data_IF_915202807118
#
_entry.id   IF_915202807118
#
_cell.length_a   1.000
_cell.length_b   1.000
_cell.length_c   1.000
_cell.angle_alpha   90.00
_cell.angle_beta   90.00
_cell.angle_gamma   90.00
#
_symmetry.space_group_name_H-M   'P 1'
#
loop_
_entity.id
_entity.type
_entity.pdbx_description
1 polymer ?
#
# COMPACT_ATOMS: atom_id res chain seq x y z
N UNK A 1 4.95 -70.41 44.06
CA UNK A 1 4.63 -69.18 43.79
C UNK A 1 5.95 -68.06 43.57
N UNK A 2 7.16 -68.69 44.18
CA UNK A 2 8.41 -68.28 43.58
C UNK A 2 8.82 -67.59 42.13
N UNK A 3 8.25 -69.07 41.36
CA UNK A 3 8.58 -68.68 39.86
C UNK A 3 8.19 -67.54 39.15
N UNK A 4 6.69 -67.52 39.40
CA UNK A 4 5.60 -66.05 38.71
C UNK A 4 6.39 -64.91 39.12
N UNK A 5 6.85 -64.49 40.31
CA UNK A 5 7.70 -63.04 41.03
C UNK A 5 8.89 -62.78 39.85
N UNK A 6 9.59 -63.56 39.54
CA UNK A 6 10.85 -63.05 38.52
C UNK A 6 10.36 -63.03 37.40
N UNK A 7 9.59 -63.92 36.73
CA UNK A 7 9.38 -63.42 35.42
C UNK A 7 8.33 -61.93 34.96
N UNK A 8 7.64 -61.79 36.50
CA UNK A 8 7.18 -60.18 36.23
C UNK A 8 8.64 -59.16 36.57
N UNK A 9 9.32 -59.22 37.49
CA UNK A 9 10.30 -58.35 37.51
C UNK A 9 11.32 -58.46 35.88
N UNK A 10 11.34 -59.38 35.35
CA UNK A 10 12.02 -59.33 34.19
C UNK A 10 11.51 -58.48 33.10
N UNK A 11 9.95 -58.75 33.01
CA UNK A 11 9.70 -57.75 31.83
C UNK A 11 9.33 -56.58 32.21
N UNK A 12 9.07 -56.00 33.27
CA UNK A 12 9.29 -54.57 34.10
C UNK A 12 10.73 -54.02 33.40
N UNK A 13 12.27 -55.19 33.92
CA UNK A 13 13.23 -54.01 33.30
C UNK A 13 13.23 -54.09 32.08
N UNK A 14 12.48 -54.94 31.29
CA UNK A 14 12.87 -55.11 29.58
C UNK A 14 11.99 -53.64 29.08
N UNK A 15 10.77 -53.54 29.99
CA UNK A 15 10.04 -52.47 29.22
C UNK A 15 10.78 -50.89 29.84
N UNK A 16 11.25 -50.82 31.24
CA UNK A 16 12.24 -49.54 31.69
C UNK A 16 13.54 -49.44 30.56
N UNK A 17 13.80 -50.40 30.45
CA UNK A 17 15.06 -50.63 29.44
C UNK A 17 14.61 -49.83 28.27
N UNK A 18 13.06 -50.54 27.43
CA UNK A 18 13.06 -49.79 26.40
C UNK A 18 12.52 -48.66 26.51
N UNK A 19 12.09 -48.37 27.41
CA UNK A 19 11.67 -46.59 27.62
C UNK A 19 12.99 -46.04 27.76
N UNK A 20 13.82 -46.12 28.06
CA UNK A 20 15.37 -45.99 28.82
C UNK A 20 16.14 -45.45 27.42
N UNK A 21 15.98 -46.41 26.19
CA UNK A 21 16.67 -46.36 24.42
C UNK A 21 15.30 -45.58 23.70
N UNK A 22 14.07 -45.53 24.06
CA UNK A 22 13.67 -44.39 23.57
C UNK A 22 13.50 -42.93 24.06
N UNK A 23 13.85 -42.43 25.05
CA UNK A 23 14.08 -41.07 25.68
C UNK A 23 16.04 -40.94 25.26
N UNK A 24 16.88 -41.68 25.03
CA UNK A 24 18.00 -41.38 24.55
C UNK A 24 18.02 -41.31 23.08
N UNK A 25 17.37 -42.05 22.65
CA UNK A 25 16.87 -41.50 21.32
C UNK A 25 16.20 -40.77 20.92
N UNK A 26 15.37 -40.17 21.69
CA UNK A 26 14.67 -38.53 21.58
C UNK A 26 15.59 -37.64 21.93
N UNK A 27 16.55 -37.87 23.06
CA UNK A 27 17.57 -36.85 23.17
C UNK A 27 18.68 -37.04 21.98
N UNK A 28 18.81 -38.27 21.20
CA UNK A 28 20.13 -37.96 20.43
C UNK A 28 19.48 -37.64 18.50
N UNK A 29 18.26 -37.35 18.53
CA UNK A 29 17.84 -36.81 17.87
C UNK A 29 17.63 -34.96 17.72
N UNK A 30 17.64 -35.01 18.93
CA UNK A 30 17.81 -33.30 19.30
C UNK A 30 19.01 -32.31 18.64
N UNK A 31 20.18 -33.24 18.04
CA UNK A 31 22.05 -32.87 17.71
C UNK A 31 22.12 -33.51 16.25
N UNK A 32 20.98 -33.55 15.84
CA UNK A 32 21.56 -33.83 13.97
C UNK A 32 21.38 -32.37 13.50
N UNK A 33 22.51 -31.76 13.37
CA UNK A 33 22.14 -30.48 12.86
C UNK A 33 22.43 -29.97 11.60
N UNK A 34 20.57 -30.20 11.79
CA UNK A 34 19.85 -29.33 10.34
C UNK A 34 20.75 -28.28 9.83
N UNK A 35 21.63 -27.97 9.19
CA UNK A 35 22.09 -26.40 8.50
C UNK A 35 20.69 -25.87 7.91
N UNK A 36 19.54 -25.14 8.96
CA UNK A 36 18.86 -24.41 8.33
C UNK A 36 19.31 -23.52 7.14
N UNK A 37 19.44 -23.92 5.85
CA UNK A 37 19.44 -23.13 4.84
C UNK A 37 18.50 -21.87 5.06
N UNK A 38 19.29 -20.72 5.57
CA UNK A 38 18.70 -19.17 5.66
C UNK A 38 18.26 -19.30 4.20
N UNK A 39 16.99 -19.81 3.57
CA UNK A 39 16.39 -19.10 2.40
C UNK A 39 16.50 -17.89 3.07
N UNK A 40 17.31 -17.22 1.83
CA UNK A 40 17.45 -15.49 1.90
C UNK A 40 16.06 -15.31 1.35
N UNK A 41 14.86 -14.95 1.70
CA UNK A 41 13.76 -14.82 0.72
C UNK A 41 14.33 -13.67 -0.11
N UNK A 42 14.41 -14.07 -1.29
CA UNK A 42 14.82 -13.20 -2.39
C UNK A 42 14.40 -11.64 -2.00
N UNK A 43 15.06 -10.52 -2.09
CA UNK A 43 14.33 -9.33 -2.19
C UNK A 43 13.15 -9.15 -2.78
N UNK A 44 11.91 -8.22 -2.08
CA UNK A 44 10.43 -7.55 -3.26
C UNK A 44 11.24 -6.74 -3.86
N UNK A 45 11.11 -6.96 -4.97
CA UNK A 45 11.51 -6.29 -6.24
C UNK A 45 13.26 -6.19 -5.97
N UNK A 46 13.74 -7.47 -6.44
CA UNK A 46 15.00 -7.57 -7.02
C UNK A 46 15.74 -6.62 -7.86
N UNK A 47 14.56 -6.45 -9.27
CA UNK A 47 15.00 -5.57 -9.87
C UNK A 47 15.49 -3.74 -9.62
N UNK A 48 15.32 -3.62 -8.13
CA UNK A 48 15.12 -2.08 -8.07
C UNK A 48 16.71 -1.57 -7.09
N UNK A 49 16.87 -3.17 -6.41
CA UNK A 49 18.26 -3.07 -5.28
C UNK A 49 19.13 -2.39 -5.89
N UNK A 50 19.84 -2.61 -6.97
CA UNK A 50 20.85 -1.66 -7.13
C UNK A 50 20.71 -0.22 -7.24
N UNK A 51 19.74 0.14 -7.90
CA UNK A 51 20.00 1.43 -7.58
C UNK A 51 19.31 1.77 -6.37
N UNK A 52 18.78 1.33 -5.01
CA UNK A 52 19.06 1.99 -3.77
C UNK A 52 20.11 1.85 -3.17
N UNK A 53 20.66 0.92 -3.87
CA UNK A 53 22.59 0.64 -3.02
C UNK A 53 23.26 1.66 -3.77
N UNK A 54 23.20 2.23 -4.72
CA UNK A 54 23.55 3.47 -5.63
C UNK A 54 23.34 4.62 -4.73
N UNK A 55 21.61 4.80 -4.20
CA UNK A 55 22.14 6.14 -3.66
C UNK A 55 22.30 5.93 -2.21
N UNK A 56 22.28 5.18 -1.34
CA UNK A 56 22.87 4.67 -0.33
C UNK A 56 24.13 4.67 -0.22
N UNK A 57 25.05 4.68 -1.18
CA UNK A 57 26.66 4.69 -1.19
C UNK A 57 26.81 6.00 -1.36
N UNK A 58 26.03 7.21 -2.54
CA UNK A 58 26.18 8.41 -2.60
C UNK A 58 25.88 9.52 -1.28
N UNK A 59 25.10 8.62 -0.20
CA UNK A 59 24.49 9.34 0.96
C UNK A 59 25.76 9.23 1.62
N UNK A 60 26.76 7.73 2.33
CA UNK A 60 27.56 7.41 2.72
C UNK A 60 29.17 8.09 2.55
N UNK A 61 29.14 7.77 1.15
CA UNK A 61 30.50 9.00 0.57
C UNK A 61 30.98 10.04 0.84
N UNK A 62 29.83 11.34 1.39
CA UNK A 62 30.26 12.85 1.99
C UNK A 62 30.04 13.21 0.54
N UNK A 63 29.54 13.21 -0.61
CA UNK A 63 28.63 13.92 -0.95
C UNK A 63 27.18 14.90 -0.28
N UNK A 64 27.30 14.42 0.22
CA UNK A 64 25.76 14.62 0.95
C UNK A 64 25.16 15.93 0.88
N UNK A 65 25.94 17.18 0.71
CA UNK A 65 25.32 18.07 0.45
C UNK A 65 24.23 18.37 -0.65
N UNK A 66 24.91 18.21 -1.84
CA UNK A 66 24.16 17.68 -3.29
C UNK A 66 22.99 16.74 -3.34
N UNK A 67 23.52 15.72 -3.10
CA UNK A 67 22.70 14.16 -3.02
C UNK A 67 21.75 14.80 -2.32
N UNK A 68 21.78 14.93 -0.84
CA UNK A 68 21.02 15.10 0.13
C UNK A 68 19.57 16.27 -0.25
N UNK A 69 20.21 17.47 -0.81
CA UNK A 69 19.55 19.01 -1.17
C UNK A 69 18.66 18.61 -2.07
N UNK A 70 18.79 17.09 -2.79
CA UNK A 70 17.92 16.58 -4.06
C UNK A 70 17.05 15.58 -3.39
N UNK A 71 17.31 15.60 -2.45
CA UNK A 71 16.60 14.73 -1.62
C UNK A 71 14.87 15.05 -1.30
N UNK A 72 13.68 14.74 -1.93
CA UNK A 72 12.30 15.22 -1.42
C UNK A 72 12.21 14.75 0.12
N UNK A 73 12.02 15.66 0.74
CA UNK A 73 11.84 15.44 2.35
C UNK A 73 10.41 14.63 2.03
N UNK A 74 10.81 13.85 3.46
CA UNK A 74 9.87 12.70 3.86
C UNK A 74 8.86 13.59 4.89
N UNK A 75 7.57 13.36 4.71
CA UNK A 75 6.70 13.56 5.80
C UNK A 75 5.85 15.05 6.06
N UNK A 76 6.03 15.61 4.47
CA UNK A 76 4.98 16.98 4.70
C UNK A 76 3.78 17.18 4.34
N UNK A 77 3.05 18.02 5.42
CA UNK A 77 1.67 17.66 5.25
C UNK A 77 0.85 18.24 4.36
N UNK A 78 0.65 17.12 3.43
CA UNK A 78 -0.23 17.40 2.45
C UNK A 78 -1.98 17.56 2.96
N UNK A 79 -2.85 17.72 2.38
CA UNK A 79 -4.67 17.89 2.31
C UNK A 79 -4.67 16.25 2.90
N UNK A 80 -5.22 16.04 3.81
CA UNK A 80 -5.68 14.17 4.07
C UNK A 80 -6.88 14.25 4.04
N UNK A 81 -7.87 13.05 3.51
CA UNK A 81 -8.90 12.84 3.18
C UNK A 81 -8.98 10.93 3.88
N UNK A 82 -10.23 10.80 5.29
CA UNK A 82 -10.17 9.56 5.70
C UNK A 82 -11.67 9.56 5.21
N UNK A 83 -12.12 8.39 4.76
CA UNK A 83 -13.10 7.50 5.30
C UNK A 83 -13.24 6.65 6.66
N UNK A 84 -14.55 6.97 7.33
CA UNK A 84 -15.14 6.55 8.49
C UNK A 84 -16.24 5.87 8.28
N UNK A 85 -16.02 4.59 8.94
CA UNK A 85 -17.43 4.22 10.01
C UNK A 85 -17.73 3.78 10.40
N UNK A 86 -18.58 4.70 11.65
CA UNK A 86 -18.92 4.55 12.74
C UNK A 86 -18.94 3.33 13.23
N UNK A 87 -20.50 2.66 12.73
CA UNK A 87 -20.93 1.32 13.44
C UNK A 87 -19.58 0.26 13.34
N UNK A 88 -18.39 -0.10 12.75
CA UNK A 88 -17.36 -1.02 12.91
C UNK A 88 -16.10 -0.53 12.90
N UNK A 89 -16.28 1.08 13.87
CA UNK A 89 -15.03 1.29 14.11
C UNK A 89 -13.72 1.28 13.30
N UNK A 90 -14.32 1.48 11.68
CA UNK A 90 -13.30 1.61 11.12
C UNK A 90 -13.01 3.17 10.47
N UNK A 91 -11.66 3.19 10.11
CA UNK A 91 -11.19 4.47 9.22
C UNK A 91 -9.96 4.26 8.15
N UNK A 92 -9.87 4.59 7.59
CA UNK A 92 -8.91 4.82 6.57
C UNK A 92 -8.71 6.02 5.95
N UNK A 93 -7.37 6.16 5.67
CA UNK A 93 -6.94 7.27 5.13
C UNK A 93 -6.54 7.13 3.55
N UNK A 94 -7.26 7.79 2.63
CA UNK A 94 -7.34 7.82 1.20
C UNK A 94 -5.54 8.47 0.61
N UNK A 95 -4.80 7.21 -0.07
CA UNK A 95 -3.81 8.11 -0.87
C UNK A 95 -4.06 7.48 -2.22
N UNK A 96 -4.02 8.74 -2.31
CA UNK A 96 -4.45 8.46 -4.37
C UNK A 96 -3.38 7.46 -4.97
N UNK A 97 -3.86 6.24 -6.19
CA UNK A 97 -3.57 5.69 -7.12
C UNK A 97 -3.02 4.53 -5.91
N UNK A 98 -3.37 4.21 -4.52
CA UNK A 98 -3.35 2.86 -3.74
C UNK A 98 -5.00 2.41 -4.02
N UNK A 99 -5.52 2.70 -4.97
CA UNK A 99 -7.04 1.60 -4.91
C UNK A 99 -8.61 2.36 -3.91
N UNK A 100 -8.15 3.94 -3.65
CA UNK A 100 -9.01 5.10 -3.34
C UNK A 100 -10.24 4.97 -4.12
N UNK A 101 -10.56 4.71 -4.98
CA UNK A 101 -11.60 4.57 -5.38
C UNK A 101 -12.88 3.62 -5.35
N UNK A 102 -12.17 1.87 -4.81
CA UNK A 102 -12.46 0.71 -4.65
C UNK A 102 -12.88 1.00 -2.76
N UNK A 103 -12.11 1.58 -2.65
CA UNK A 103 -12.17 1.82 -1.24
C UNK A 103 -13.37 3.09 -0.53
N UNK A 104 -13.52 3.99 -1.27
CA UNK A 104 -14.25 5.26 -1.23
C UNK A 104 -15.97 4.27 -1.44
N UNK A 105 -16.21 3.46 -2.26
CA UNK A 105 -17.20 2.80 -2.63
C UNK A 105 -17.47 1.70 -1.10
N UNK A 106 -16.54 1.00 -0.78
CA UNK A 106 -16.92 0.28 0.28
C UNK A 106 -17.33 1.15 1.37
N UNK A 107 -17.06 2.06 1.89
CA UNK A 107 -17.13 2.81 2.88
C UNK A 107 -18.52 3.21 2.39
N UNK A 108 -18.66 3.92 1.39
CA UNK A 108 -19.85 4.01 0.98
C UNK A 108 -20.72 2.94 0.97
N UNK A 109 -21.08 1.41 0.81
CA UNK A 109 -21.44 0.14 1.07
C UNK A 109 -21.70 0.27 2.60
N UNK A 110 -20.16 0.36 3.26
CA UNK A 110 -20.82 0.05 4.68
C UNK A 110 -21.36 1.32 5.87
N UNK A 111 -21.72 2.43 5.11
CA UNK A 111 -22.26 3.34 5.90
C UNK A 111 -24.51 3.29 5.44
N UNK A 112 -24.17 3.25 3.93
CA UNK A 112 -25.38 3.40 3.50
C UNK A 112 -25.99 1.83 2.71
N UNK A 113 -26.00 0.84 3.74
CA UNK A 113 -25.57 -0.25 3.05
C UNK A 113 -27.56 -0.22 2.45
N UNK A 114 -28.24 0.22 3.68
CA UNK A 114 -29.84 -0.41 3.18
C UNK A 114 -30.26 0.63 1.61
N UNK A 115 -29.36 2.17 1.33
CA UNK A 115 -29.85 2.66 0.42
C UNK A 115 -28.76 1.73 -1.22
N UNK A 116 -27.69 1.16 -0.72
CA UNK A 116 -26.91 0.84 -1.32
C UNK A 116 -27.47 -0.49 -2.40
N UNK A 117 -28.39 -0.99 -1.37
CA UNK A 117 -28.95 -2.06 -1.58
C UNK A 117 -29.70 -2.37 -2.88
N UNK A 118 -30.88 -1.27 -2.26
CA UNK A 118 -32.00 -0.50 -2.77
C UNK A 118 -31.91 -0.07 -4.05
N UNK A 119 -31.07 0.54 -4.50
CA UNK A 119 -30.65 1.09 -5.79
C UNK A 119 -29.72 -0.15 -6.77
N UNK A 120 -29.60 -0.67 -5.75
CA UNK A 120 -29.09 -1.64 -6.99
C UNK A 120 -27.76 -1.47 -7.47
N UNK A 121 -26.60 -0.61 -6.68
CA UNK A 121 -25.62 -0.55 -6.71
C UNK A 121 -24.65 -1.51 -6.92
N UNK A 122 -22.96 -0.79 -7.16
CA UNK A 122 -22.21 -1.90 -7.26
C UNK A 122 -20.69 -1.35 -6.93
N UNK A 123 -20.46 -2.09 -5.86
CA UNK A 123 -18.95 -1.06 -5.41
C UNK A 123 -17.61 -1.32 -6.16
N UNK A 124 -17.85 -2.45 -7.28
CA UNK A 124 -17.05 -2.11 -8.58
C UNK A 124 -17.61 -1.48 -9.32
N UNK A 125 -18.33 -0.61 -9.96
CA UNK A 125 -18.71 0.13 -10.50
C UNK A 125 -18.97 1.72 -10.30
N UNK A 126 -19.07 1.89 -8.94
CA UNK A 126 -19.46 3.50 -8.36
C UNK A 126 -18.21 4.13 -8.69
N UNK A 127 -18.37 5.45 -8.69
CA UNK A 127 -17.16 6.02 -9.33
C UNK A 127 -17.46 7.66 -9.04
N UNK A 128 -16.50 8.74 -9.10
CA UNK A 128 -16.48 9.86 -8.52
C UNK A 128 -17.38 10.81 -9.45
N UNK A 129 -17.96 10.47 -10.34
CA UNK A 129 -18.99 11.47 -11.16
C UNK A 129 -20.64 10.44 -11.23
N UNK A 130 -20.82 9.27 -10.30
CA UNK A 130 -21.71 8.77 -10.11
C UNK A 130 -22.05 7.97 -8.76
N UNK A 131 -21.16 8.24 -7.47
CA UNK A 131 -20.76 7.99 -6.65
C UNK A 131 -22.40 8.30 -5.78
N UNK A 132 -23.33 6.98 -5.11
CA UNK A 132 -24.66 6.93 -4.41
C UNK A 132 -24.13 7.93 -3.06
N UNK A 133 -23.18 8.07 -2.40
CA UNK A 133 -22.63 8.50 -0.92
C UNK A 133 -22.57 9.88 -1.51
N UNK A 134 -22.89 10.80 -0.35
CA UNK A 134 -21.81 12.29 -0.15
C UNK A 134 -20.75 12.30 0.62
N UNK A 135 -20.52 13.32 0.55
CA UNK A 135 -18.86 13.34 1.98
C UNK A 135 -19.20 13.53 3.05
N UNK A 136 -20.18 12.93 3.64
CA UNK A 136 -20.45 13.14 5.04
C UNK A 136 -19.76 12.46 5.75
N UNK A 137 -19.04 10.79 5.46
CA UNK A 137 -18.17 10.03 6.06
C UNK A 137 -17.00 10.10 5.69
N UNK A 138 -16.08 11.68 5.08
CA UNK A 138 -15.07 12.07 5.20
C UNK A 138 -14.74 12.87 6.38
N UNK A 139 -13.27 12.28 6.85
CA UNK A 139 -12.81 13.63 7.69
C UNK A 139 -11.50 13.89 7.29
N UNK A 140 -10.79 14.80 7.42
CA UNK A 140 -9.87 15.87 6.91
C UNK A 140 -8.37 15.88 8.38
N UNK A 141 -8.98 15.25 9.58
CA UNK A 141 -7.88 14.85 10.31
C UNK A 141 -8.19 13.43 11.35
N UNK A 142 -6.62 13.19 12.00
CA UNK A 142 -7.04 11.88 12.56
C UNK A 142 -7.84 12.56 13.95
N UNK A 143 -7.71 14.11 14.49
CA UNK A 143 -8.30 14.29 15.56
C UNK A 143 -9.84 13.91 15.14
N UNK A 144 -10.39 14.38 14.27
CA UNK A 144 -11.98 14.53 13.61
C UNK A 144 -11.69 13.00 13.13
N UNK A 145 -10.92 12.69 12.45
CA UNK A 145 -11.89 10.51 12.81
C UNK A 145 -12.11 10.11 14.44
N UNK A 146 -10.87 10.43 15.31
CA UNK A 146 -11.02 9.99 16.76
C UNK A 146 -12.32 10.62 17.27
N UNK A 147 -12.75 11.93 17.15
CA UNK A 147 -13.95 12.43 17.72
C UNK A 147 -15.20 12.22 16.60
N UNK A 148 -15.32 11.54 15.84
CA UNK A 148 -16.39 11.00 15.28
C UNK A 148 -16.63 9.57 15.59
N UNK A 149 -15.67 8.72 15.62
CA UNK A 149 -15.35 6.69 15.72
C UNK A 149 -15.45 6.72 17.38
N UNK A 150 -14.55 7.53 18.33
CA UNK A 150 -14.61 7.18 19.80
C UNK A 150 -13.45 5.61 19.69
N UNK A 151 -13.15 5.38 21.29
CA UNK A 151 -12.05 4.43 21.45
C UNK A 151 -12.34 3.46 20.85
N UNK A 152 -11.66 2.51 20.58
CA UNK A 152 -11.00 1.20 20.06
C UNK A 152 -11.36 1.14 18.77
N UNK A 153 -10.87 2.15 17.87
CA UNK A 153 -10.12 3.02 16.09
C UNK A 153 -9.50 1.69 15.46
N UNK A 154 -10.06 1.42 14.40
CA UNK A 154 -9.49 0.40 13.65
C UNK A 154 -9.24 1.34 12.57
N UNK A 155 -8.15 1.68 12.75
CA UNK A 155 -7.11 2.34 11.54
C UNK A 155 -6.17 2.11 10.56
N UNK A 156 -6.72 2.08 8.77
CA UNK A 156 -5.84 1.62 8.20
C UNK A 156 -5.21 2.45 7.16
N UNK A 157 -4.33 1.76 6.43
CA UNK A 157 -4.01 2.31 5.03
C UNK A 157 -3.58 1.58 4.22
N UNK A 158 -3.80 1.54 2.50
CA UNK A 158 -2.87 0.44 1.96
C UNK A 158 -1.91 1.76 1.41
N UNK A 159 -0.89 0.68 1.54
CA UNK A 159 0.86 1.16 0.72
C UNK A 159 0.61 0.47 -0.61
N UNK A 160 1.28 1.27 -1.21
CA UNK A 160 1.94 1.20 -2.89
C UNK A 160 3.30 1.13 -3.10
N UNK A 161 3.92 0.05 -3.24
CA UNK A 161 5.24 -0.24 -4.27
C UNK A 161 5.69 1.48 -4.63
N UNK A 162 6.37 2.74 -4.39
CA UNK A 162 6.52 4.27 -4.95
C UNK A 162 6.70 3.61 -6.41
N UNK A 163 7.21 2.91 -6.68
CA UNK A 163 8.01 2.77 -8.47
C UNK A 163 6.26 2.26 -9.44
N UNK A 164 5.73 1.06 -8.65
CA UNK A 164 4.40 0.79 -9.15
C UNK A 164 3.51 1.72 -9.14
N UNK A 165 3.17 2.66 -7.92
CA UNK A 165 2.44 3.72 -7.79
C UNK A 165 2.33 4.80 -8.36
N UNK A 166 3.64 5.37 -9.00
CA UNK A 166 4.07 6.19 -10.30
C UNK A 166 4.01 5.17 -11.65
N UNK A 167 4.07 4.35 -11.59
CA UNK A 167 3.68 3.86 -13.10
C UNK A 167 1.80 3.94 -13.27
N UNK A 168 1.52 3.53 -11.66
CA UNK A 168 -0.05 4.07 -11.74
C UNK A 168 -0.45 5.64 -12.25
N UNK A 169 0.06 6.27 -11.58
CA UNK A 169 -0.25 7.54 -12.22
C UNK A 169 0.10 8.18 -12.96
N UNK A 170 1.46 7.50 -13.87
CA UNK A 170 2.16 8.61 -14.71
C UNK A 170 1.22 7.82 -16.21
N UNK A 171 0.76 6.29 -15.87
CA UNK A 171 -0.24 6.02 -17.54
C UNK A 171 -1.40 6.89 -17.66
N UNK A 172 -2.31 6.32 -15.92
CA UNK A 172 -3.50 7.18 -15.59
C UNK A 172 -3.67 8.90 -16.39
N UNK A 173 -2.86 9.18 -15.83
CA UNK A 173 -3.14 10.93 -15.65
C UNK A 173 -2.36 11.65 -16.62
N UNK A 174 -0.81 11.19 -17.35
CA UNK A 174 -0.18 11.35 -18.38
C UNK A 174 -0.18 10.81 -19.59
N UNK A 175 -0.77 9.82 -19.84
CA UNK A 175 -1.05 9.16 -20.93
C UNK A 175 -2.41 8.71 -21.22
N UNK A 176 -2.98 8.86 -20.21
CA UNK A 176 -5.09 8.62 -20.91
C UNK A 176 -5.79 9.14 -20.34
N UNK A 177 -5.54 9.88 -19.21
CA UNK A 177 -6.42 11.20 -18.84
C UNK A 177 -6.62 12.40 -19.61
N UNK A 178 -7.88 12.59 -20.37
CA UNK A 178 -7.83 13.92 -20.45
C UNK A 178 -9.03 14.39 -20.42
N UNK A 179 -9.68 14.23 -19.04
CA UNK A 179 -10.57 15.07 -18.44
C UNK A 179 -10.51 16.02 -17.90
N UNK A 180 -8.99 16.27 -18.02
CA UNK A 180 -8.52 17.67 -16.98
C UNK A 180 -7.75 18.71 -17.94
N UNK A 181 -6.91 18.08 -18.50
CA UNK A 181 -5.90 18.76 -19.55
C UNK A 181 -5.51 18.26 -20.85
N UNK A 182 -5.59 19.12 -21.96
CA UNK A 182 -5.07 18.68 -23.55
C UNK A 182 -3.97 17.95 -23.18
N UNK A 183 -3.56 17.01 -24.50
CA UNK A 183 -2.23 16.03 -24.71
C UNK A 183 -1.20 16.98 -24.35
N UNK A 184 -1.28 18.47 -25.36
CA UNK A 184 -0.03 19.31 -25.01
C UNK A 184 -0.07 19.75 -23.65
N UNK A 185 -0.85 19.75 -22.84
CA UNK A 185 -0.69 20.36 -21.54
C UNK A 185 -0.14 20.02 -20.39
N UNK A 186 -0.77 18.53 -20.36
CA UNK A 186 -0.58 17.65 -19.55
C UNK A 186 1.10 17.58 -18.81
N UNK A 187 0.83 16.99 -17.32
CA UNK A 187 2.26 16.33 -16.81
C UNK A 187 3.39 17.61 -17.56
N UNK A 188 2.66 19.12 -16.88
CA UNK A 188 3.60 20.06 -17.36
C UNK A 188 4.19 20.26 -18.40
N UNK A 189 3.68 19.82 -19.19
CA UNK A 189 3.75 19.97 -20.72
C UNK A 189 4.99 19.03 -21.52
N UNK A 190 5.28 18.28 -20.58
CA UNK A 190 6.46 17.16 -20.70
C UNK A 190 5.40 16.02 -21.92
N UNK A 191 4.00 16.23 -22.22
CA UNK A 191 4.08 15.29 -23.37
C UNK A 191 3.95 13.93 -23.15
N UNK A 192 4.62 12.94 -23.20
CA UNK A 192 5.37 11.22 -23.14
C UNK A 192 6.91 11.33 -22.89
N UNK A 193 7.06 12.66 -22.55
CA UNK A 193 8.43 12.57 -22.10
C UNK A 193 8.83 12.10 -20.32
N UNK A 194 8.94 10.85 -20.02
CA UNK A 194 9.30 10.87 -18.99
C UNK A 194 10.25 11.30 -18.23
N UNK A 195 11.58 11.36 -18.85
CA UNK A 195 12.45 12.02 -18.37
C UNK A 195 12.20 13.99 -17.73
N UNK A 196 11.26 14.24 -19.22
CA UNK A 196 10.78 15.83 -18.71
C UNK A 196 10.09 16.05 -17.33
N UNK A 197 9.19 15.13 -17.46
CA UNK A 197 8.29 14.85 -16.05
C UNK A 197 8.29 14.57 -14.61
N UNK A 198 9.57 13.85 -14.60
CA UNK A 198 9.93 13.29 -13.37
C UNK A 198 11.10 14.50 -12.79
N UNK A 199 11.90 15.42 -13.78
CA UNK A 199 12.31 16.58 -12.95
C UNK A 199 11.43 17.92 -13.08
N UNK A 200 10.32 17.98 -13.91
CA UNK A 200 9.20 18.97 -13.31
C UNK A 200 8.44 18.83 -11.84
N UNK A 201 8.19 17.44 -12.10
CA UNK A 201 7.58 16.58 -10.63
C UNK A 201 8.43 16.87 -9.23
N UNK A 202 9.45 16.37 -9.60
CA UNK A 202 10.93 16.87 -8.40
C UNK A 202 10.64 18.10 -8.03
N UNK A 203 10.72 19.22 -9.01
CA UNK A 203 11.02 20.36 -8.77
C UNK A 203 9.82 20.99 -8.17
N UNK A 204 8.41 20.67 -8.44
CA UNK A 204 7.24 21.08 -8.04
C UNK A 204 7.53 20.62 -6.30
N UNK A 205 7.47 18.84 -6.34
CA UNK A 205 7.92 18.07 -4.46
C UNK A 205 8.60 19.49 -3.95
N UNK A 206 9.99 19.73 -4.26
CA UNK A 206 10.92 20.78 -3.51
C UNK A 206 10.46 21.86 -3.15
N UNK A 207 9.61 22.46 -4.15
CA UNK A 207 8.73 24.09 -4.03
C UNK A 207 7.75 23.76 -2.84
N UNK A 208 6.59 22.46 -2.77
CA UNK A 208 5.88 22.12 -1.81
C UNK A 208 6.21 22.66 -0.40
N UNK A 209 7.50 21.40 -0.32
CA UNK A 209 8.07 21.54 0.88
C UNK A 209 8.76 22.49 1.15
N UNK A 210 9.54 23.35 0.51
CA UNK A 210 10.36 24.95 0.74
C UNK A 210 9.07 26.10 0.88
N UNK A 211 7.81 25.79 0.90
CA UNK A 211 6.72 26.72 1.06
C UNK A 211 7.06 28.21 -0.36
N UNK A 212 7.60 27.49 -1.22
CA UNK A 212 8.31 29.20 -2.18
C UNK A 212 6.47 29.05 -3.37
N UNK A 213 5.28 28.87 -2.95
CA UNK A 213 4.66 28.53 -4.13
C UNK A 213 3.22 28.81 -3.65
N UNK A 214 2.43 30.09 -2.89
CA UNK A 214 1.21 30.24 -2.68
C UNK A 214 1.35 31.73 -3.15
N UNK A 215 2.19 32.23 -3.43
CA UNK A 215 1.59 33.74 -3.44
C UNK A 215 2.37 33.75 -4.96
N UNK A 216 1.68 34.59 -5.82
CA UNK A 216 1.70 34.78 -6.88
C UNK A 216 1.79 34.26 -8.38
N UNK A 217 1.47 32.83 -7.88
CA UNK A 217 1.89 31.92 -9.18
C UNK A 217 0.43 32.15 -10.00
N UNK A 218 0.88 31.77 -11.58
CA UNK A 218 -0.61 31.87 -12.25
C UNK A 218 -1.62 30.55 -11.85
N UNK A 219 -3.11 30.85 -11.75
CA UNK A 219 -4.30 29.88 -11.17
C UNK A 219 -3.84 28.61 -11.37
N UNK A 220 -3.75 28.57 -13.04
CA UNK A 220 -3.70 27.39 -13.85
C UNK A 220 -3.03 26.50 -13.35
N UNK A 221 -1.37 27.27 -13.33
CA UNK A 221 -0.56 26.43 -12.77
C UNK A 221 -0.41 25.80 -11.40
N UNK A 222 -0.90 26.97 -10.44
CA UNK A 222 -1.31 26.08 -9.00
C UNK A 222 -2.11 24.84 -9.24
N UNK A 223 -3.48 25.26 -10.08
CA UNK A 223 -3.97 24.07 -10.49
C UNK A 223 -3.45 22.94 -10.54
N UNK A 224 -2.59 22.66 -11.58
CA UNK A 224 -1.89 21.74 -12.35
C UNK A 224 -0.98 21.12 -10.68
N UNK A 225 -0.41 21.56 -10.78
CA UNK A 225 0.89 21.62 -9.61
C UNK A 225 -0.27 20.51 -8.47
N UNK A 226 -1.32 21.23 -7.96
CA UNK A 226 -1.99 20.62 -6.74
C UNK A 226 -2.59 18.59 -7.15
N UNK A 227 -2.70 19.05 -8.78
CA UNK A 227 -3.66 18.02 -9.57
C UNK A 227 -2.03 17.12 -9.23
N UNK A 228 -1.28 17.29 -9.94
CA UNK A 228 0.00 16.12 -10.06
C UNK A 228 0.36 15.99 -8.62
N UNK A 229 0.61 16.75 -7.39
CA UNK A 229 1.01 16.71 -6.48
C UNK A 229 0.10 15.61 -5.57
N UNK A 230 -0.72 15.49 -5.65
CA UNK A 230 -2.50 14.71 -5.00
C UNK A 230 -1.66 13.59 -5.91
N UNK A 231 -1.66 12.87 -6.81
CA UNK A 231 -1.53 11.36 -7.15
C UNK A 231 0.17 11.28 -7.27
N UNK A 232 0.92 12.11 -7.52
CA UNK A 232 2.47 11.83 -6.82
C UNK A 232 3.11 11.84 -6.08
N UNK A 233 2.76 12.43 -5.13
CA UNK A 233 3.70 12.96 -3.47
C UNK A 233 4.01 11.50 -2.98
N UNK A 234 5.26 12.23 -2.25
CA UNK A 234 5.39 10.85 -1.20
C UNK A 234 3.92 10.48 -0.60
N UNK A 235 4.10 8.50 -0.75
CA UNK A 235 3.31 8.70 0.35
C UNK A 235 3.50 8.88 1.86
N UNK A 236 4.64 9.12 2.31
CA UNK A 236 4.79 9.39 3.82
C UNK A 236 3.66 11.27 4.15
N UNK A 237 3.37 11.76 2.98
CA UNK A 237 3.30 13.42 2.86
C UNK A 237 1.49 13.53 3.09
N UNK A 238 1.03 11.70 3.39
CA UNK A 238 -0.34 11.98 3.58
C UNK A 238 -0.80 11.44 4.95
N UNK A 239 -1.72 11.09 5.33
CA UNK A 239 -2.58 10.36 6.17
C UNK A 239 -1.58 10.51 8.05
N UNK A 240 -1.34 11.73 8.10
CA UNK A 240 -0.40 12.45 9.26
C UNK A 240 -0.01 11.20 9.94
N UNK A 241 0.81 10.53 8.86
CA UNK A 241 2.11 9.39 9.16
C UNK A 241 3.36 9.82 10.71
N UNK A 242 3.75 10.81 10.32
CA UNK A 242 5.00 11.48 11.13
C UNK A 242 4.48 10.77 12.18
N UNK A 243 3.45 11.72 13.23
CA UNK A 243 2.66 11.79 13.81
C UNK A 243 2.25 10.22 14.45
N UNK A 244 1.38 9.60 13.68
CA UNK A 244 0.79 8.63 13.78
C UNK A 244 0.51 7.24 13.09
N UNK A 245 2.00 6.93 12.55
CA UNK A 245 2.53 5.86 11.71
C UNK A 245 2.01 4.80 11.80
N UNK A 246 2.39 4.12 14.00
CA UNK A 246 2.25 3.13 14.46
C UNK A 246 0.66 2.88 15.33
N UNK A 247 0.19 4.22 14.74
CA UNK A 247 -1.68 3.56 15.04
C UNK A 247 -2.45 2.80 13.56
N UNK A 248 -1.25 3.05 12.25
CA UNK A 248 -2.08 2.03 11.09
C UNK A 248 -1.89 1.07 11.35
N UNK A 249 -2.65 -0.36 10.86
CA UNK A 249 -3.11 -1.23 9.81
C UNK A 249 -2.18 -0.92 8.53
N UNK A 250 -1.06 -1.37 8.63
CA UNK A 250 -0.22 -1.24 6.88
C UNK A 250 -1.07 -2.57 5.93
N UNK A 251 -2.05 -2.00 4.99
CA UNK A 251 -2.21 -3.01 3.75
C UNK A 251 -1.45 -2.88 2.56
N UNK A 252 -0.39 -3.98 2.40
CA UNK A 252 0.42 -3.90 0.96
C UNK A 252 -0.30 -3.91 -0.01
N UNK A 253 -0.44 -3.14 -1.59
CA UNK A 253 -0.60 -3.59 -2.54
C UNK A 253 0.00 -4.22 -2.98
N UNK A 254 -1.08 -5.48 -3.73
CA UNK A 254 -0.36 -6.26 -4.46
C UNK A 254 -0.01 -6.39 -5.60
N UNK A 255 0.89 -6.84 -6.21
CA UNK A 255 1.51 -6.87 -8.02
C UNK A 255 1.77 -8.44 -8.19
N UNK A 256 1.38 -9.10 -9.32
CA UNK A 256 1.45 -10.00 -9.69
C UNK A 256 -0.24 -11.13 -10.24
N UNK A 257 -0.08 -12.05 -10.39
CA UNK A 257 -0.96 -12.78 -10.97
C UNK A 257 -2.41 -13.04 -9.72
N UNK A 258 -2.08 -12.83 -8.48
CA UNK A 258 -2.77 -13.38 -7.46
C UNK A 258 -3.48 -11.64 -6.58
N UNK A 259 -2.76 -11.06 -7.07
CA UNK A 259 -2.86 -9.29 -6.73
C UNK A 259 -4.31 -8.89 -5.83
N UNK A 260 -5.16 -9.20 -7.27
CA UNK A 260 -6.96 -9.26 -6.54
C UNK A 260 -7.17 -10.19 -5.06
N UNK A 261 -6.88 -11.44 -5.28
CA UNK A 261 -7.26 -11.86 -4.45
C UNK A 261 -6.29 -11.93 -2.40
N UNK A 262 -5.04 -11.54 -2.98
CA UNK A 262 -4.55 -11.18 -1.96
C UNK A 262 -5.15 -10.32 -1.65
N UNK A 263 -5.45 -9.11 -1.69
CA UNK A 263 -6.00 -7.51 -1.17
C UNK A 263 -7.23 -8.19 -0.53
N UNK A 264 -7.82 -8.67 -1.58
CA UNK A 264 -9.68 -9.09 -0.89
C UNK A 264 -9.06 -9.90 0.24
N UNK A 265 -8.40 -10.88 0.52
CA UNK A 265 -8.17 -11.44 1.66
C UNK A 265 -7.97 -10.55 2.67
N UNK A 266 -6.61 -10.10 2.54
CA UNK A 266 -6.42 -8.89 3.56
C UNK A 266 -7.33 -7.77 4.12
N UNK A 267 -8.20 -7.25 3.31
CA UNK A 267 -9.61 -6.46 3.36
C UNK A 267 -10.53 -7.23 3.96
N UNK A 268 -10.95 -8.58 3.83
CA UNK A 268 -11.75 -9.76 4.61
C UNK A 268 -11.36 -9.69 6.26
N UNK A 269 -10.43 -9.82 6.58
CA UNK A 269 -9.61 -10.34 7.77
C UNK A 269 -9.31 -9.29 8.11
N UNK A 270 -9.08 -8.02 7.90
CA UNK A 270 -9.21 -6.52 8.58
C UNK A 270 -10.66 -6.12 8.78
N UNK A 271 -11.57 -6.38 8.16
CA UNK A 271 -13.02 -6.40 8.35
C UNK A 271 -13.98 -6.96 8.91
N UNK A 272 -13.07 -8.56 8.99
CA UNK A 272 -13.85 -9.59 9.82
C UNK A 272 -13.33 -9.14 11.26
N UNK A 273 -12.44 -9.03 11.67
CA UNK A 273 -11.94 -8.33 13.39
C UNK A 273 -12.50 -7.04 13.56
N UNK A 274 -13.02 -6.52 12.87
CA UNK A 274 -13.56 -4.90 12.97
C UNK A 274 -15.21 -5.14 13.24
N UNK A 275 -15.57 -6.58 12.95
CA UNK A 275 -17.07 -7.36 13.47
C UNK A 275 -18.08 -6.90 12.79
N UNK A 276 -17.49 -6.46 11.24
CA UNK A 276 -18.21 -6.54 10.02
C UNK A 276 -19.10 -7.89 9.51
N UNK A 277 -20.68 -7.90 9.27
CA UNK A 277 -21.17 -8.89 9.55
C UNK A 277 -20.98 -9.88 8.12
N UNK A 278 -20.88 -11.14 8.10
CA UNK A 278 -20.35 -12.21 7.16
C UNK A 278 -21.00 -12.00 5.46
N UNK A 279 -22.27 -11.11 5.84
CA UNK A 279 -22.71 -10.82 4.80
C UNK A 279 -22.50 -10.08 4.12
N UNK A 280 -22.02 -9.07 4.55
CA UNK A 280 -21.17 -7.60 3.63
C UNK A 280 -19.99 -8.05 3.52
N UNK A 281 -19.09 -8.63 4.51
CA UNK A 281 -17.91 -9.13 3.97
C UNK A 281 -17.90 -10.01 2.54
N UNK A 282 -18.39 -11.30 2.47
CA UNK A 282 -19.32 -11.58 1.30
C UNK A 282 -19.30 -10.75 0.14
N UNK A 283 -20.60 -9.45 0.23
CA UNK A 283 -20.12 -8.99 -0.70
C UNK A 283 -19.06 -7.89 -1.15
N UNK A 284 -18.22 -7.87 -0.56
CA UNK A 284 -17.46 -6.75 -0.51
C UNK A 284 -16.36 -7.30 -1.14
N UNK A 285 -16.11 -8.93 -0.34
CA UNK A 285 -14.85 -10.04 -1.06
C UNK A 285 -15.13 -10.14 -3.02
N UNK A 286 -16.70 -10.29 -2.84
CA UNK A 286 -17.37 -10.21 -4.18
C UNK A 286 -17.23 -9.60 -5.50
N UNK A 287 -17.20 -8.05 -4.82
CA UNK A 287 -17.08 -6.96 -5.78
C UNK A 287 -15.50 -6.79 -6.15
N UNK A 288 -14.63 -7.13 -5.13
CA UNK A 288 -13.06 -6.67 -4.93
C UNK A 288 -12.59 -7.83 -6.24
N UNK A 289 -13.33 -9.11 -6.14
CA UNK A 289 -12.89 -10.18 -7.36
C UNK A 289 -13.50 -9.73 -8.74
N UNK A 290 -14.34 -8.44 -9.02
CA UNK A 290 -14.84 -8.53 -10.20
C UNK A 290 -14.09 -7.90 -11.15
N UNK A 291 -12.39 -7.43 -10.68
CA UNK A 291 -11.49 -6.87 -11.24
C UNK A 291 -10.83 -5.54 -10.82
N UNK A 292 -10.50 -4.80 -11.76
CA UNK A 292 -10.23 -3.53 -11.77
C UNK A 292 -10.81 -2.46 -11.93
N UNK A 293 -10.87 -0.93 -11.11
CA UNK A 293 -11.56 -0.17 -11.88
C UNK A 293 -11.36 0.75 -13.32
N UNK A 294 -12.28 1.81 -13.94
CA UNK A 294 -11.90 1.83 -14.99
C UNK A 294 -10.91 2.59 -15.42
N UNK A 295 -10.15 2.82 -14.51
CA UNK A 295 -8.65 4.06 -14.46
C UNK A 295 -7.46 2.93 -14.31
N UNK A 296 -7.88 1.81 -14.41
CA UNK A 296 -6.96 1.22 -13.51
C UNK A 296 -5.55 0.76 -15.13
N UNK A 297 -4.47 0.79 -14.41
CA UNK A 297 -3.65 0.47 -15.52
C UNK A 297 -2.74 -0.88 -15.24
N UNK A 298 -3.45 -1.07 -14.80
CA UNK A 298 -2.09 -2.80 -14.36
C UNK A 298 -1.87 -3.61 -15.54
N UNK A 299 -2.44 -3.79 -16.26
CA UNK A 299 -2.59 -4.95 -17.46
C UNK A 299 -2.04 -4.03 -18.67
N UNK A 300 -2.37 -2.65 -18.54
CA UNK A 300 -2.15 -2.32 -20.10
C UNK A 300 -0.62 -2.16 -20.57
N UNK A 301 -0.85 -2.21 -22.09
CA UNK A 301 0.18 -1.74 -22.68
C UNK A 301 1.49 -0.84 -22.65
N UNK A 302 0.73 0.47 -22.32
CA UNK A 302 1.64 1.72 -21.84
C UNK A 302 1.97 1.45 -20.79
N UNK A 303 1.54 0.77 -19.72
CA UNK A 303 2.23 0.45 -18.63
C UNK A 303 3.71 -0.22 -18.51
N UNK A 304 3.19 -1.66 -19.35
CA UNK A 304 4.27 -2.21 -19.60
C UNK A 304 5.73 -1.67 -20.44
N UNK A 305 5.72 -0.81 -21.64
CA UNK A 305 6.24 0.43 -22.24
C UNK A 305 6.88 1.17 -21.57
N UNK A 306 6.35 1.70 -20.45
CA UNK A 306 6.82 2.32 -19.78
C UNK A 306 7.90 2.13 -18.48
N UNK A 307 7.31 1.25 -17.96
CA UNK A 307 7.87 0.06 -16.64
C UNK A 307 9.43 -0.54 -17.25
N UNK A 308 9.69 -0.73 -18.55
CA UNK A 308 10.89 -1.16 -18.98
C UNK A 308 11.56 0.50 -19.86
N UNK A 309 11.02 1.49 -19.63
CA UNK A 309 11.69 2.55 -19.46
C UNK A 309 12.04 2.97 -18.58
N UNK A 310 11.60 3.09 -17.51
CA UNK A 310 12.17 3.58 -16.24
C UNK A 310 12.88 2.54 -15.77
N UNK A 311 13.31 1.18 -15.92
CA UNK A 311 13.96 0.16 -15.70
C UNK A 311 15.81 0.20 -16.36
N UNK A 312 15.06 0.77 -17.42
CA UNK A 312 16.39 0.76 -18.62
C UNK A 312 17.30 2.14 -18.71
N UNK A 313 16.55 2.92 -17.64
CA UNK A 313 17.11 4.59 -17.66
C UNK A 313 17.34 5.04 -15.85
N UNK A 314 18.76 4.65 -16.04
CA UNK A 314 19.40 5.06 -14.57
C UNK A 314 18.85 6.69 -13.89
N UNK A 315 19.39 7.66 -14.91
CA UNK A 315 18.73 8.85 -14.18
C UNK A 315 17.17 9.16 -13.82
N UNK A 316 16.31 8.40 -14.74
CA UNK A 316 15.14 8.67 -14.37
C UNK A 316 14.59 7.88 -12.94
N UNK A 317 14.92 6.58 -13.04
CA UNK A 317 15.30 5.49 -12.06
C UNK A 317 15.91 6.57 -10.62
N UNK A 318 16.97 7.21 -10.80
CA UNK A 318 17.55 8.10 -9.42
C UNK A 318 16.79 8.88 -9.35
N UNK A 319 16.01 9.83 -10.45
CA UNK A 319 15.18 11.08 -9.62
C UNK A 319 13.67 10.15 -9.07
N UNK A 320 13.06 9.08 -9.83
CA UNK A 320 12.17 8.26 -8.66
C UNK A 320 12.76 8.12 -7.20
N UNK A 321 13.79 7.55 -7.25
CA UNK A 321 14.39 7.57 -5.46
C UNK A 321 14.70 8.93 -5.03
N UNK A 322 15.20 9.93 -5.08
CA UNK A 322 14.92 11.31 -4.73
C UNK A 322 13.66 11.55 -4.43
N UNK A 323 12.82 11.11 -5.05
CA UNK A 323 11.75 11.81 -4.93
C UNK A 323 10.36 10.88 -3.64
N UNK A 324 11.08 9.29 -3.23
CA UNK A 324 10.54 8.71 -2.92
C UNK A 324 11.30 7.67 -1.56
#
# INVERSE_FOLDING_TARGET
>A
MLVLVDRFVFVLLIFSLFLFFIYIWEQTECCSSTTYAVMTQLPLYPEYVPHFEEIEKLIQQNSASNVTAELVPPYYRLENRYLVSPPYRLATCEIEKNMVTLRHSIFCYLTNTTQFIAQNRSISTEFWDNWLCDETFLRESISSVKDTIGPNLTLFAVIRHPVDRFLSGYVDKCLKDLTYYAEENRCFGCQKDVHCFVDALHNVFMEYYNNRSKNGRDPEAARMNDFYVRHFAPQTWYCELKEHRNEYIILNYHTGPNSTRSIAEDYYKLFERAGVPKKHLKTIYSEMMKGTTRHSTANSLERKVVEQQLLSDTYVMRRLMQMY
#
